data_IF_374175257663
#
_entry.id   IF_374175257663
#
_cell.length_a   1.000
_cell.length_b   1.000
_cell.length_c   1.000
_cell.angle_alpha   90.00
_cell.angle_beta   90.00
_cell.angle_gamma   90.00
#
_symmetry.space_group_name_H-M   'P 1'
#
loop_
_entity.id
_entity.type
_entity.pdbx_description
1 polymer ?
#
# COMPACT_ATOMS: atom_id res chain seq x y z
N UNK A 1 13.24 -28.70 -62.27
CA UNK A 1 11.75 -29.60 -62.69
C UNK A 1 10.77 -29.06 -62.44
N UNK A 2 10.45 -27.95 -63.61
CA UNK A 2 8.94 -28.21 -63.57
C UNK A 2 7.87 -28.57 -63.59
N UNK A 3 6.73 -27.99 -63.04
CA UNK A 3 5.95 -26.96 -63.77
C UNK A 3 4.64 -27.03 -62.94
N UNK A 4 3.84 -25.68 -63.08
CA UNK A 4 3.05 -25.04 -64.01
C UNK A 4 1.93 -25.75 -64.02
N UNK A 5 0.88 -24.35 -63.34
CA UNK A 5 -0.41 -23.84 -64.03
C UNK A 5 -1.73 -24.96 -63.64
N UNK A 6 -2.75 -23.85 -63.65
CA UNK A 6 -3.65 -22.86 -64.43
C UNK A 6 -4.58 -22.69 -63.74
N UNK A 7 -5.28 -21.81 -63.24
CA UNK A 7 -6.30 -20.93 -63.93
C UNK A 7 -7.67 -21.74 -64.67
N UNK A 8 -8.66 -20.77 -63.92
CA UNK A 8 -9.65 -20.75 -64.75
C UNK A 8 -10.80 -19.53 -63.71
N UNK A 9 -11.56 -18.56 -64.87
CA UNK A 9 -12.31 -17.76 -64.99
C UNK A 9 -13.88 -17.88 -64.67
N UNK A 10 -14.30 -17.78 -64.13
CA UNK A 10 -15.98 -16.74 -64.94
C UNK A 10 -16.90 -16.58 -63.26
N UNK A 11 -17.50 -15.24 -63.99
CA UNK A 11 -18.68 -14.64 -63.60
C UNK A 11 -19.78 -14.88 -64.91
N UNK A 12 -21.01 -14.96 -64.71
CA UNK A 12 -21.66 -13.38 -63.98
C UNK A 12 -23.22 -13.54 -63.79
N UNK A 13 -23.39 -13.14 -63.01
CA UNK A 13 -24.65 -11.50 -62.93
C UNK A 13 -25.81 -12.12 -63.09
N UNK A 14 -26.95 -11.56 -61.92
CA UNK A 14 -28.27 -11.70 -61.76
C UNK A 14 -28.91 -10.65 -60.39
N UNK A 15 -29.46 -9.33 -61.54
CA UNK A 15 -29.70 -8.45 -60.62
C UNK A 15 -31.61 -8.55 -60.82
N UNK A 16 -31.80 -8.48 -59.28
CA UNK A 16 -33.56 -7.89 -59.65
C UNK A 16 -34.00 -6.80 -58.59
N UNK A 17 -34.07 -5.60 -58.79
CA UNK A 17 -34.81 -4.84 -58.02
C UNK A 17 -35.99 -4.71 -57.34
N UNK A 18 -36.54 -4.32 -56.19
CA UNK A 18 -37.89 -3.74 -56.25
C UNK A 18 -37.60 -2.36 -55.16
N UNK A 19 -37.91 -1.47 -55.44
CA UNK A 19 -38.44 -0.24 -54.81
C UNK A 19 -39.90 -0.15 -54.36
N UNK A 20 -40.16 0.03 -52.88
CA UNK A 20 -41.27 0.53 -52.25
C UNK A 20 -41.02 1.59 -51.49
N UNK A 21 -41.72 2.57 -51.59
CA UNK A 21 -41.47 4.13 -51.06
C UNK A 21 -41.96 4.38 -49.71
N UNK A 22 -41.52 5.43 -48.67
CA UNK A 22 -42.03 6.53 -48.22
C UNK A 22 -43.22 5.99 -47.49
N UNK A 23 -42.78 6.42 -45.92
CA UNK A 23 -43.28 6.74 -45.04
C UNK A 23 -43.07 7.75 -43.39
N UNK A 24 -42.55 9.10 -43.68
CA UNK A 24 -42.59 10.42 -43.25
C UNK A 24 -43.54 10.31 -42.36
N UNK A 25 -43.24 10.44 -40.73
CA UNK A 25 -43.36 11.02 -39.39
C UNK A 25 -42.84 11.68 -38.59
N UNK A 26 -42.86 12.89 -38.55
CA UNK A 26 -41.55 13.64 -37.79
C UNK A 26 -42.82 13.68 -36.25
N UNK A 27 -42.08 13.25 -35.37
CA UNK A 27 -42.82 13.99 -34.08
C UNK A 27 -41.71 13.50 -33.19
N UNK A 28 -41.55 14.96 -32.21
CA UNK A 28 -41.11 15.31 -31.60
C UNK A 28 -39.75 14.68 -30.44
N UNK A 29 -38.71 16.03 -30.58
CA UNK A 29 -38.06 16.15 -29.59
C UNK A 29 -37.83 15.88 -28.09
N UNK A 30 -37.57 14.77 -27.64
CA UNK A 30 -37.63 14.19 -25.84
C UNK A 30 -36.18 14.04 -26.00
N UNK A 31 -35.34 14.60 -24.70
CA UNK A 31 -34.27 14.49 -24.74
C UNK A 31 -34.18 13.37 -24.54
N UNK A 32 -33.17 12.66 -24.88
CA UNK A 32 -32.68 11.34 -24.55
C UNK A 32 -31.88 11.64 -23.29
N UNK A 33 -32.21 10.98 -22.05
CA UNK A 33 -30.84 11.05 -21.04
C UNK A 33 -30.39 10.14 -21.62
N UNK A 34 -28.88 10.09 -21.53
CA UNK A 34 -27.91 8.93 -21.84
C UNK A 34 -28.48 7.35 -21.64
N UNK A 35 -28.40 6.49 -22.43
CA UNK A 35 -28.45 5.35 -22.29
C UNK A 35 -27.89 4.89 -21.15
N UNK A 36 -28.45 4.17 -20.29
CA UNK A 36 -27.55 3.29 -19.32
C UNK A 36 -27.43 2.40 -20.00
N UNK A 37 -26.22 1.92 -20.05
CA UNK A 37 -25.73 1.03 -20.52
C UNK A 37 -26.07 -0.32 -19.64
N UNK A 38 -26.73 -1.37 -20.88
CA UNK A 38 -27.60 -2.55 -20.46
C UNK A 38 -26.49 -3.76 -20.09
N UNK A 39 -25.37 -3.67 -19.45
CA UNK A 39 -24.23 -4.71 -19.59
C UNK A 39 -23.84 -4.41 -18.57
N UNK A 40 -23.84 -3.79 -17.00
CA UNK A 40 -22.76 -3.33 -16.17
C UNK A 40 -23.26 -4.52 -15.12
N UNK A 41 -24.48 -5.73 -15.03
CA UNK A 41 -23.67 -6.94 -13.84
C UNK A 41 -25.45 -6.25 -13.11
N UNK A 42 -25.62 -7.18 -12.27
CA UNK A 42 -26.26 -6.91 -10.67
C UNK A 42 -25.28 -6.02 -10.08
N UNK A 43 -26.22 -5.21 -9.16
CA UNK A 43 -25.40 -4.49 -7.85
C UNK A 43 -25.70 -5.82 -6.83
N UNK A 44 -26.66 -6.86 -7.03
CA UNK A 44 -27.17 -7.95 -5.57
C UNK A 44 -26.50 -9.25 -5.50
N UNK A 45 -25.92 -9.65 -7.06
CA UNK A 45 -24.90 -10.69 -7.51
C UNK A 45 -24.42 -10.27 -8.73
N UNK A 46 -23.42 -11.23 -8.53
CA UNK A 46 -22.56 -11.98 -9.63
C UNK A 46 -21.28 -12.53 -9.01
N UNK A 47 -20.21 -13.17 -9.55
CA UNK A 47 -19.28 -13.50 -9.26
C UNK A 47 -17.96 -12.41 -9.87
N UNK A 48 -17.13 -11.83 -8.52
CA UNK A 48 -15.92 -10.73 -8.65
C UNK A 48 -15.09 -11.61 -8.33
N UNK A 49 -13.83 -10.85 -9.28
CA UNK A 49 -12.30 -11.18 -8.55
C UNK A 49 -11.67 -9.97 -8.61
N UNK A 50 -11.07 -10.30 -6.88
CA UNK A 50 -10.72 -8.85 -6.59
C UNK A 50 -8.84 -9.19 -6.71
N UNK A 51 -7.99 -8.79 -7.13
CA UNK A 51 -6.30 -8.65 -7.42
C UNK A 51 -5.89 -7.25 -6.47
N UNK A 52 -4.55 -7.85 -5.75
CA UNK A 52 -4.39 -7.06 -4.67
C UNK A 52 -2.78 -7.57 -4.54
N UNK A 53 -1.98 -6.56 -3.77
CA UNK A 53 -0.51 -7.23 -2.88
C UNK A 53 -1.35 -7.20 -1.81
N UNK A 54 -2.14 -6.58 -1.06
CA UNK A 54 -2.30 -6.34 0.18
C UNK A 54 -4.24 -6.62 0.54
N UNK A 55 -4.27 -6.88 1.37
CA UNK A 55 -3.98 -7.21 2.24
C UNK A 55 -3.62 -8.74 2.01
N UNK A 56 -3.02 -9.11 3.22
CA UNK A 56 -2.85 -10.66 3.61
C UNK A 56 -4.03 -11.44 3.08
N UNK A 57 -4.07 -12.42 3.34
CA UNK A 57 -5.26 -13.60 3.17
C UNK A 57 -6.05 -13.68 4.44
N UNK A 58 -5.54 -13.66 5.26
CA UNK A 58 -6.50 -13.46 6.54
C UNK A 58 -7.15 -12.51 6.67
N UNK A 59 -7.03 -11.09 6.57
CA UNK A 59 -7.79 -9.86 6.40
C UNK A 59 -8.78 -9.64 5.23
N UNK A 60 -8.24 -10.47 4.27
CA UNK A 60 -9.26 -10.41 3.32
C UNK A 60 -10.37 -11.37 3.10
N UNK A 61 -9.80 -12.82 3.65
CA UNK A 61 -10.90 -13.57 3.83
C UNK A 61 -11.86 -13.03 5.08
N UNK A 62 -11.62 -12.36 5.90
CA UNK A 62 -12.45 -11.86 6.96
C UNK A 62 -13.49 -10.41 6.50
N UNK A 63 -12.84 -9.74 5.30
CA UNK A 63 -13.11 -8.95 4.72
C UNK A 63 -14.81 -9.78 3.76
N UNK A 64 -13.98 -10.37 3.09
CA UNK A 64 -14.90 -11.27 2.13
C UNK A 64 -16.46 -11.81 2.93
N UNK A 65 -15.73 -12.79 4.07
CA UNK A 65 -16.73 -13.61 4.90
C UNK A 65 -17.83 -12.35 5.46
N UNK A 66 -17.51 -10.87 6.05
CA UNK A 66 -18.43 -10.23 6.27
C UNK A 66 -18.91 -9.52 5.17
N UNK A 67 -18.55 -9.40 4.45
CA UNK A 67 -19.60 -8.73 3.14
C UNK A 67 -20.81 -9.84 2.55
N UNK A 68 -20.18 -11.29 2.61
CA UNK A 68 -21.05 -12.20 2.03
C UNK A 68 -22.78 -12.77 3.03
N UNK A 69 -22.60 -12.25 3.80
CA UNK A 69 -23.25 -11.84 5.43
C UNK A 69 -24.49 -10.43 5.45
N UNK A 70 -23.79 -9.76 3.90
CA UNK A 70 -24.74 -8.97 3.48
C UNK A 70 -25.47 -8.89 2.59
N UNK A 71 -24.30 -9.84 1.26
CA UNK A 71 -24.55 -9.86 0.20
C UNK A 71 -24.23 -10.68 -0.64
N UNK A 72 -25.17 -12.09 -0.13
CA UNK A 72 -25.00 -13.36 0.17
C UNK A 72 -24.96 -13.72 -1.57
N UNK A 73 -25.23 -13.59 -2.44
CA UNK A 73 -25.58 -13.73 -3.87
C UNK A 73 -24.06 -12.76 -5.07
N UNK A 74 -23.26 -12.21 -4.09
CA UNK A 74 -22.01 -11.54 -4.85
C UNK A 74 -20.98 -12.54 -4.05
N UNK A 75 -20.07 -13.49 -5.12
CA UNK A 75 -18.92 -14.26 -4.41
C UNK A 75 -18.05 -13.64 -5.44
N UNK A 76 -17.10 -13.09 -4.08
CA UNK A 76 -15.87 -11.97 -3.90
C UNK A 76 -14.58 -13.34 -4.21
N UNK A 77 -13.70 -13.49 -5.24
CA UNK A 77 -12.37 -14.05 -4.98
C UNK A 77 -11.10 -13.46 -5.19
N UNK A 78 -10.50 -13.32 -3.98
CA UNK A 78 -9.34 -12.50 -3.67
C UNK A 78 -8.02 -13.32 -4.73
N UNK A 79 -7.71 -13.03 -5.13
CA UNK A 79 -6.41 -13.32 -6.12
C UNK A 79 -4.79 -12.24 -5.57
N UNK A 80 -4.08 -12.95 -4.28
CA UNK A 80 -3.00 -12.41 -3.50
C UNK A 80 -2.00 -12.10 -5.04
N UNK A 81 -1.13 -11.45 -5.32
CA UNK A 81 -0.15 -11.18 -5.41
C UNK A 81 0.70 -10.61 -5.07
N UNK A 82 2.32 -10.34 -5.66
CA UNK A 82 3.47 -10.27 -4.76
C UNK A 82 3.60 -8.68 -5.59
N UNK A 83 4.19 -7.87 -3.90
CA UNK A 83 4.52 -5.99 -4.44
C UNK A 83 4.96 -6.11 -5.58
N UNK A 84 6.08 -6.60 -5.98
CA UNK A 84 6.91 -6.22 -6.99
C UNK A 84 6.80 -6.89 -8.19
N UNK A 85 5.82 -7.46 -8.32
CA UNK A 85 5.18 -8.58 -9.17
C UNK A 85 3.96 -8.49 -10.26
N UNK A 86 3.24 -7.18 -9.15
CA UNK A 86 1.91 -6.73 -9.42
C UNK A 86 1.98 -6.01 -10.53
N UNK A 87 2.62 -5.10 -11.18
CA UNK A 87 2.54 -3.87 -12.19
C UNK A 87 2.50 -4.94 -13.53
N UNK A 88 3.47 -5.92 -13.40
CA UNK A 88 3.89 -7.17 -14.66
C UNK A 88 2.56 -7.77 -14.69
N UNK A 89 1.86 -8.03 -13.82
CA UNK A 89 0.21 -8.68 -13.45
C UNK A 89 -0.48 -8.04 -14.18
N UNK A 90 -0.92 -6.49 -13.64
CA UNK A 90 -1.99 -6.01 -13.78
C UNK A 90 -2.40 -5.27 -15.16
N UNK A 91 -0.91 -4.75 -15.87
CA UNK A 91 -1.20 -4.07 -16.94
C UNK A 91 -1.69 -4.53 -18.07
N UNK A 92 -1.21 -6.17 -18.42
CA UNK A 92 -1.89 -6.47 -19.31
C UNK A 92 -2.95 -7.24 -19.38
N UNK A 93 -3.02 -7.65 -17.75
CA UNK A 93 -5.18 -7.22 -17.45
C UNK A 93 -6.09 -6.54 -17.81
N UNK A 94 -5.56 -5.55 -17.35
CA UNK A 94 -6.42 -4.33 -17.57
C UNK A 94 -6.21 -3.95 -19.05
N UNK A 95 -5.49 -4.40 -19.86
CA UNK A 95 -5.53 -4.19 -21.20
C UNK A 95 -6.45 -5.29 -22.11
N UNK A 96 -6.99 -6.31 -21.39
CA UNK A 96 -7.13 -7.38 -21.64
C UNK A 96 -8.87 -6.97 -21.23
N UNK A 97 -9.79 -8.22 -21.83
CA UNK A 97 -11.73 -8.30 -21.35
C UNK A 97 -11.30 -9.30 -20.43
N UNK A 98 -10.48 -10.06 -19.86
CA UNK A 98 -10.40 -10.87 -18.55
C UNK A 98 -9.25 -10.45 -17.45
N UNK A 99 -9.55 -9.25 -17.20
CA UNK A 99 -9.06 -8.79 -16.18
C UNK A 99 -9.45 -8.67 -14.71
N UNK A 100 -9.52 -8.23 -13.47
CA UNK A 100 -9.82 -8.67 -12.33
C UNK A 100 -11.27 -7.38 -12.82
N UNK A 101 -12.20 -7.64 -11.81
CA UNK A 101 -13.45 -6.75 -11.53
C UNK A 101 -13.12 -5.64 -10.67
N UNK A 102 -12.45 -5.73 -9.34
CA UNK A 102 -11.64 -5.26 -8.55
C UNK A 102 -10.09 -5.18 -8.37
N UNK A 103 -9.56 -4.30 -8.73
CA UNK A 103 -8.09 -4.08 -8.11
C UNK A 103 -7.17 -3.08 -7.69
N UNK A 104 -5.89 -3.16 -6.49
CA UNK A 104 -5.82 -2.30 -5.58
C UNK A 104 -4.83 -1.41 -6.69
N UNK A 105 -4.71 -0.27 -5.93
CA UNK A 105 -4.14 1.06 -6.41
C UNK A 105 -3.41 1.26 -5.84
N UNK A 106 -2.09 2.41 -5.30
CA UNK A 106 -1.93 2.80 -4.71
C UNK A 106 -1.50 4.10 -4.75
N UNK A 107 -0.96 4.89 -4.11
CA UNK A 107 -1.06 6.45 -4.06
C UNK A 107 0.70 6.63 -4.66
N UNK A 108 0.59 7.80 -5.29
CA UNK A 108 2.15 8.10 -6.04
C UNK A 108 2.47 6.97 -7.02
N UNK A 109 4.52 7.37 -6.36
CA UNK A 109 5.27 6.30 -7.40
C UNK A 109 4.88 4.74 -7.05
N UNK A 110 4.23 4.30 -6.27
CA UNK A 110 4.02 2.94 -5.66
C UNK A 110 3.72 1.98 -6.86
N UNK A 111 3.70 0.39 -6.47
CA UNK A 111 3.66 -0.33 -7.17
C UNK A 111 1.80 -0.45 -7.93
N UNK A 112 1.54 -0.26 -8.55
CA UNK A 112 0.17 -0.39 -8.69
C UNK A 112 -0.49 1.35 -8.46
N UNK A 113 0.37 2.14 -8.87
CA UNK A 113 -0.02 3.89 -8.91
C UNK A 113 -1.43 4.25 -10.12
N UNK A 114 -2.11 4.81 -9.17
CA UNK A 114 -3.34 5.31 -9.16
C UNK A 114 -2.95 6.35 -10.48
N UNK A 115 -1.94 6.82 -10.56
CA UNK A 115 -1.58 7.84 -12.08
C UNK A 115 -1.66 7.31 -12.95
N UNK A 116 -1.29 5.91 -12.89
CA UNK A 116 -1.18 4.96 -13.76
C UNK A 116 -2.81 4.21 -14.57
N UNK A 117 -3.14 3.44 -13.02
CA UNK A 117 -3.82 2.44 -13.19
C UNK A 117 -5.41 2.94 -13.20
N UNK A 118 -5.55 4.15 -12.72
CA UNK A 118 -6.63 4.85 -12.51
C UNK A 118 -7.51 5.19 -13.45
N UNK A 119 -6.98 5.56 -14.91
CA UNK A 119 -7.24 5.70 -16.34
C UNK A 119 -8.52 4.21 -16.28
N UNK A 120 -7.75 3.34 -16.20
CA UNK A 120 -8.81 2.01 -16.09
C UNK A 120 -10.15 1.93 -15.62
N UNK A 121 -10.27 2.54 -14.20
CA UNK A 121 -11.08 2.81 -13.08
C UNK A 121 -12.78 2.64 -13.16
N UNK A 122 -13.43 2.71 -12.80
CA UNK A 122 -14.94 3.93 -13.09
C UNK A 122 -14.93 4.72 -11.91
N UNK A 123 -15.68 6.21 -12.29
CA UNK A 123 -15.68 6.65 -11.12
C UNK A 123 -16.49 6.63 -10.22
N UNK A 124 -16.08 6.45 -8.90
CA UNK A 124 -16.55 6.02 -7.49
C UNK A 124 -17.18 7.42 -7.19
N UNK A 125 -17.09 7.96 -7.15
CA UNK A 125 -17.71 9.76 -6.59
C UNK A 125 -19.41 9.02 -6.60
N UNK A 126 -19.95 9.01 -7.44
CA UNK A 126 -21.42 8.73 -7.53
C UNK A 126 -21.95 7.69 -6.42
N UNK A 127 -21.34 6.77 -6.63
CA UNK A 127 -21.72 5.68 -5.44
C UNK A 127 -21.01 5.70 -3.73
N UNK A 128 -20.12 6.94 -3.75
CA UNK A 128 -20.11 7.28 -2.43
C UNK A 128 -20.49 8.41 -1.83
N UNK A 129 -21.55 9.08 -2.71
CA UNK A 129 -22.34 9.98 -2.28
C UNK A 129 -23.56 9.89 -2.25
N UNK A 130 -24.26 8.78 -3.32
CA UNK A 130 -25.20 7.99 -3.05
C UNK A 130 -24.89 7.23 -1.25
N UNK A 131 -24.23 7.12 -0.91
CA UNK A 131 -23.60 5.99 0.64
C UNK A 131 -23.58 6.83 1.72
N UNK A 132 -23.01 7.92 1.60
CA UNK A 132 -22.58 8.88 3.00
C UNK A 132 -23.06 10.12 2.95
N UNK A 133 -24.20 10.28 1.29
CA UNK A 133 -24.68 11.94 1.23
C UNK A 133 -23.89 12.90 0.47
N UNK A 134 -23.86 13.71 0.43
CA UNK A 134 -23.27 14.95 -0.21
C UNK A 134 -21.90 15.43 0.28
N UNK A 135 -22.28 15.19 1.53
CA UNK A 135 -21.06 15.44 2.92
C UNK A 135 -20.09 14.26 2.72
N UNK A 136 -19.65 13.28 1.81
CA UNK A 136 -19.16 11.90 3.02
C UNK A 136 -17.87 12.67 2.98
N UNK A 137 -17.32 13.62 1.55
CA UNK A 137 -15.78 14.13 2.13
C UNK A 137 -15.39 14.13 3.56
N UNK A 138 -15.94 14.64 3.99
CA UNK A 138 -15.58 15.01 5.82
C UNK A 138 -15.94 13.72 6.90
N UNK A 139 -16.58 12.88 5.65
CA UNK A 139 -16.66 11.57 7.05
C UNK A 139 -15.46 10.41 6.83
N UNK A 140 -14.91 10.67 5.04
CA UNK A 140 -13.79 9.77 5.13
C UNK A 140 -12.19 10.36 5.44
N UNK A 141 -11.02 9.99 5.77
CA UNK A 141 -9.67 10.48 6.12
C UNK A 141 -9.36 10.71 4.89
N UNK A 142 -9.14 12.42 5.12
CA UNK A 142 -8.44 13.20 3.69
C UNK A 142 -7.50 12.84 3.03
N UNK A 143 -6.48 12.29 3.66
CA UNK A 143 -5.25 11.37 2.91
C UNK A 143 -5.77 10.28 1.70
N UNK A 144 -6.84 9.25 2.39
CA UNK A 144 -7.46 8.19 1.49
C UNK A 144 -8.39 8.56 0.26
N UNK A 145 -9.19 9.78 0.59
CA UNK A 145 -9.35 10.86 -0.30
C UNK A 145 -8.43 11.25 -1.72
N UNK A 146 -7.82 12.25 -1.17
CA UNK A 146 -6.74 12.72 -2.32
C UNK A 146 -6.10 12.43 -2.66
N UNK A 147 -5.43 11.36 -2.42
CA UNK A 147 -4.53 10.05 -2.92
C UNK A 147 -4.81 8.78 -3.81
N UNK A 148 -5.72 9.24 -3.87
CA UNK A 148 -6.66 8.09 -4.95
C UNK A 148 -7.82 8.41 -6.20
N UNK A 149 -7.20 10.19 -6.37
CA UNK A 149 -7.81 10.77 -7.06
C UNK A 149 -7.04 10.17 -8.71
N UNK A 150 -7.80 10.56 -9.47
CA UNK A 150 -7.51 10.43 -11.27
C UNK A 150 -7.95 11.10 -11.93
N UNK A 151 -7.41 12.74 -12.08
CA UNK A 151 -7.88 13.85 -12.34
C UNK A 151 -9.11 14.00 -11.17
N UNK A 152 -9.81 14.38 -11.82
CA UNK A 152 -11.47 14.76 -11.22
C UNK A 152 -12.08 13.76 -10.82
N UNK A 153 -11.99 12.49 -11.11
CA UNK A 153 -12.21 11.20 -11.05
C UNK A 153 -11.48 10.54 -9.74
N UNK A 154 -13.01 10.14 -8.77
CA UNK A 154 -12.49 9.02 -7.47
C UNK A 154 -12.06 7.75 -8.30
N UNK A 155 -11.49 7.31 -8.17
CA UNK A 155 -10.90 6.40 -9.31
C UNK A 155 -10.54 5.01 -8.64
N UNK A 156 -10.58 5.31 -6.96
CA UNK A 156 -10.47 4.14 -5.74
C UNK A 156 -11.18 4.59 -4.88
N UNK A 157 -11.26 3.66 -4.02
CA UNK A 157 -11.53 3.73 -2.84
C UNK A 157 -10.52 3.18 -1.62
N UNK A 158 -10.65 4.33 -0.95
CA UNK A 158 -9.65 3.68 0.09
C UNK A 158 -10.46 2.77 1.30
N UNK A 159 -9.63 1.72 1.56
CA UNK A 159 -9.91 1.06 2.80
C UNK A 159 -9.89 1.47 3.72
N UNK A 160 -8.29 1.63 4.15
CA UNK A 160 -7.63 2.40 4.92
C UNK A 160 -6.20 3.34 4.86
N UNK A 161 -5.97 3.85 5.57
CA UNK A 161 -4.65 4.65 5.85
C UNK A 161 -3.74 4.13 6.56
N UNK A 162 -2.15 3.65 5.91
CA UNK A 162 -1.25 3.50 6.62
C UNK A 162 -0.26 4.43 7.06
N UNK A 163 0.65 3.93 8.05
CA UNK A 163 1.54 5.28 8.61
C UNK A 163 2.93 4.49 9.09
N UNK A 164 4.27 4.92 8.63
CA UNK A 164 5.42 4.50 8.61
C UNK A 164 6.16 5.47 9.76
N UNK A 165 7.29 5.69 10.08
CA UNK A 165 7.71 5.93 10.99
C UNK A 165 7.96 5.18 12.52
N UNK A 166 7.71 3.66 11.88
CA UNK A 166 7.63 2.72 13.40
C UNK A 166 8.60 1.87 13.04
N UNK A 167 9.08 1.41 14.78
CA UNK A 167 9.85 -0.14 14.31
C UNK A 167 9.06 -1.05 15.13
N UNK A 168 9.12 -2.26 14.48
CA UNK A 168 8.23 -3.26 15.47
C UNK A 168 9.41 -4.32 16.28
N UNK A 169 9.17 -3.97 17.46
CA UNK A 169 9.93 -5.25 18.49
C UNK A 169 9.42 -6.61 19.03
N UNK A 170 10.11 -7.14 18.43
CA UNK A 170 10.03 -8.35 19.60
C UNK A 170 10.20 -9.00 20.76
N UNK A 171 8.95 -8.44 21.47
CA UNK A 171 9.09 -8.29 22.95
C UNK A 171 9.31 -9.31 23.66
N UNK A 172 9.22 -10.55 23.46
CA UNK A 172 9.57 -11.89 24.15
C UNK A 172 10.91 -11.97 23.93
N UNK A 173 12.04 -11.95 23.05
CA UNK A 173 13.00 -11.50 22.62
C UNK A 173 13.54 -10.50 23.77
N UNK A 174 13.19 -9.27 23.90
CA UNK A 174 13.74 -7.94 24.60
C UNK A 174 13.63 -8.91 26.25
N UNK A 175 12.43 -9.05 26.68
CA UNK A 175 12.13 -9.64 27.69
C UNK A 175 13.26 -11.30 28.17
N UNK A 176 13.42 -11.80 27.36
CA UNK A 176 14.35 -13.02 27.60
C UNK A 176 15.77 -12.54 27.68
N UNK A 177 16.18 -11.31 27.30
CA UNK A 177 17.59 -10.88 27.24
C UNK A 177 17.61 -9.77 28.04
N UNK A 178 17.05 -9.76 29.38
CA UNK A 178 16.58 -8.18 30.12
C UNK A 178 16.88 -6.75 29.41
N UNK A 179 16.10 -6.48 28.34
CA UNK A 179 16.72 -5.42 27.49
C UNK A 179 15.24 -4.90 27.63
N UNK A 180 15.20 -3.35 27.21
CA UNK A 180 14.26 -2.36 26.96
C UNK A 180 14.48 -2.19 25.68
N UNK A 181 13.66 -1.55 24.39
CA UNK A 181 13.47 -1.21 22.91
C UNK A 181 14.44 0.22 23.24
N UNK A 182 15.28 0.05 22.63
CA UNK A 182 16.07 1.85 22.41
C UNK A 182 15.62 3.01 22.13
N UNK A 183 15.29 3.90 22.78
CA UNK A 183 15.47 5.33 22.48
C UNK A 183 16.20 6.16 21.54
N UNK A 184 17.40 5.65 21.79
CA UNK A 184 18.53 6.36 21.19
C UNK A 184 19.71 5.64 20.62
N UNK A 185 20.16 6.54 19.29
CA UNK A 185 21.33 5.87 18.90
C UNK A 185 22.12 4.27 19.54
N UNK A 186 22.47 4.83 20.37
CA UNK A 186 23.40 4.52 21.17
C UNK A 186 22.96 3.45 22.45
N UNK A 187 21.43 3.27 22.68
CA UNK A 187 20.99 2.48 23.07
C UNK A 187 20.78 1.67 22.23
N UNK A 188 19.76 1.66 20.85
CA UNK A 188 19.91 0.95 19.90
C UNK A 188 21.51 -0.04 19.12
N UNK A 189 22.27 0.71 19.76
CA UNK A 189 23.84 -0.01 19.03
C UNK A 189 24.25 -1.18 20.28
N UNK A 190 23.78 -0.91 21.78
CA UNK A 190 24.06 -1.47 22.59
C UNK A 190 23.57 -2.82 22.64
N UNK A 191 21.68 -2.79 22.38
CA UNK A 191 20.66 -3.58 22.27
C UNK A 191 21.34 -4.75 21.27
N UNK A 192 21.80 -3.62 20.01
CA UNK A 192 22.18 -4.76 19.26
C UNK A 192 23.58 -5.33 18.87
N UNK A 193 24.16 -5.21 20.03
CA UNK A 193 25.35 -5.47 20.42
C UNK A 193 25.21 -7.26 21.52
N UNK A 194 24.27 -6.65 22.66
CA UNK A 194 23.70 -7.88 23.09
C UNK A 194 22.65 -8.87 22.28
N UNK A 195 21.71 -8.39 21.63
CA UNK A 195 21.36 -9.69 20.17
C UNK A 195 22.06 -10.63 19.48
N UNK A 196 23.26 -9.76 19.21
CA UNK A 196 24.51 -10.53 18.34
C UNK A 196 25.45 -11.42 19.29
N UNK A 197 25.81 -10.91 19.77
CA UNK A 197 26.40 -11.44 21.73
C UNK A 197 25.57 -13.33 21.65
N UNK A 198 23.97 -13.35 21.66
CA UNK A 198 23.18 -14.01 21.69
C UNK A 198 22.79 -14.88 20.75
N UNK A 199 23.32 -14.85 19.03
CA UNK A 199 23.42 -14.99 17.99
C UNK A 199 21.78 -14.86 17.82
N UNK A 200 21.36 -13.93 17.52
CA UNK A 200 19.95 -13.10 17.08
C UNK A 200 20.03 -11.80 16.69
N UNK A 201 19.62 -12.02 15.40
CA UNK A 201 19.42 -10.65 14.69
C UNK A 201 18.97 -9.32 15.61
N UNK A 202 19.96 -8.34 14.87
CA UNK A 202 19.13 -7.14 16.42
C UNK A 202 18.02 -6.31 15.36
N UNK A 203 18.30 -5.79 14.01
CA UNK A 203 17.53 -5.29 13.14
C UNK A 203 17.62 -5.92 11.70
N UNK A 204 16.46 -5.98 10.98
CA UNK A 204 16.35 -6.11 10.08
C UNK A 204 15.10 -5.23 9.04
N UNK A 205 16.00 -4.95 7.74
CA UNK A 205 15.20 -4.36 6.67
C UNK A 205 15.94 -4.37 5.44
N UNK A 206 14.41 -4.72 4.61
CA UNK A 206 14.97 -5.18 3.17
C UNK A 206 15.56 -3.66 2.33
N UNK A 207 16.77 -3.38 2.44
CA UNK A 207 17.37 -2.06 1.53
C UNK A 207 16.96 -2.18 0.15
N UNK A 208 16.93 -3.48 -0.81
CA UNK A 208 17.22 -3.50 -2.06
C UNK A 208 15.23 -3.00 -2.41
N UNK A 209 14.25 -2.86 -1.66
CA UNK A 209 12.98 -1.80 -2.42
C UNK A 209 13.16 -0.67 -1.71
N UNK A 210 13.23 0.39 -2.90
CA UNK A 210 13.67 1.81 -1.88
C UNK A 210 12.42 2.73 -1.81
N UNK A 211 11.27 2.27 -1.58
CA UNK A 211 10.22 2.30 -0.39
C UNK A 211 10.54 2.55 1.04
N UNK A 212 11.21 1.52 1.10
CA UNK A 212 11.55 0.87 2.91
C UNK A 212 13.00 1.70 3.54
N UNK A 213 13.67 2.31 2.08
CA UNK A 213 14.44 3.02 2.34
C UNK A 213 14.44 4.71 2.56
N UNK A 214 13.66 4.68 2.04
CA UNK A 214 12.39 5.91 1.62
C UNK A 214 11.74 6.09 3.25
N UNK A 215 11.28 5.64 3.31
CA UNK A 215 11.16 5.29 5.12
C UNK A 215 11.46 5.63 6.03
N UNK A 216 12.89 4.82 6.00
CA UNK A 216 13.92 5.15 7.27
C UNK A 216 14.83 6.65 7.31
N UNK A 217 14.64 6.90 5.81
CA UNK A 217 15.47 7.93 5.67
C UNK A 217 14.74 9.42 5.89
N UNK A 218 13.03 9.28 5.49
CA UNK A 218 12.25 10.15 6.23
C UNK A 218 12.56 10.30 7.70
N UNK A 219 12.14 8.86 8.29
CA UNK A 219 12.36 9.20 9.79
C UNK A 219 13.74 9.77 9.98
N UNK A 220 14.82 9.59 9.65
CA UNK A 220 16.12 9.87 10.22
C UNK A 220 16.13 11.85 9.85
N UNK A 221 15.66 11.96 8.32
CA UNK A 221 15.83 13.30 8.85
C UNK A 221 14.34 14.20 9.33
N UNK A 222 13.48 13.26 9.44
CA UNK A 222 12.80 14.26 11.08
C UNK A 222 13.63 13.95 12.30
N UNK A 223 14.02 13.40 12.58
CA UNK A 223 14.90 13.56 13.87
C UNK A 223 15.99 14.72 13.70
N UNK A 224 16.53 14.96 12.69
CA UNK A 224 17.32 15.68 12.40
C UNK A 224 16.88 16.98 12.16
N UNK A 225 15.78 17.58 11.45
CA UNK A 225 15.19 18.58 11.26
C UNK A 225 13.56 18.43 10.99
N UNK A 226 12.69 18.34 11.54
CA UNK A 226 11.19 17.69 11.26
C UNK A 226 10.87 18.30 10.07
N UNK A 227 9.92 17.74 9.23
CA UNK A 227 9.23 18.20 8.10
C UNK A 227 10.45 18.87 6.79
N UNK A 228 11.56 18.96 6.80
CA UNK A 228 12.53 18.89 5.97
C UNK A 228 12.61 17.86 4.71
N UNK A 229 11.74 16.67 5.18
CA UNK A 229 11.98 15.64 3.97
C UNK A 229 10.66 16.29 3.21
N UNK A 230 9.31 16.12 3.49
CA UNK A 230 8.31 16.65 3.18
C UNK A 230 8.91 18.23 2.08
N UNK A 231 9.04 19.07 2.41
CA UNK A 231 9.61 20.50 2.42
C UNK A 231 10.75 20.27 0.46
N UNK A 232 11.74 18.87 0.36
CA UNK A 232 12.41 18.37 -0.11
C UNK A 232 11.76 17.84 -1.62
N UNK A 233 10.67 17.09 -0.98
CA UNK A 233 9.59 16.47 -2.22
C UNK A 233 8.84 17.44 -2.51
N UNK A 234 8.52 19.12 -1.86
CA UNK A 234 7.77 19.72 -2.64
C UNK A 234 9.02 21.19 -3.16
N UNK A 235 10.16 20.65 -3.17
CA UNK A 235 10.99 21.49 -3.66
C UNK A 235 11.14 23.03 -2.98
N UNK A 236 10.65 22.90 -1.82
CA UNK A 236 10.90 24.07 -0.93
C UNK A 236 12.19 23.91 -0.25
N UNK A 237 12.95 23.04 -0.45
CA UNK A 237 14.31 23.24 0.23
C UNK A 237 15.20 22.06 -0.84
N UNK A 238 16.21 22.50 -1.23
CA UNK A 238 16.76 21.63 -2.26
C UNK A 238 17.62 19.99 -1.61
N UNK A 239 17.67 19.29 -2.03
CA UNK A 239 17.70 17.82 -1.70
C UNK A 239 19.53 17.68 -1.05
N UNK A 240 20.36 18.86 -1.45
CA UNK A 240 21.53 19.05 -0.59
C UNK A 240 21.27 19.84 0.63
N UNK A 241 20.39 20.36 1.29
CA UNK A 241 20.36 20.67 2.59
C UNK A 241 20.84 19.93 3.48
N UNK A 242 21.36 20.76 4.73
CA UNK A 242 22.65 19.92 5.10
C UNK A 242 21.81 18.77 6.46
N UNK A 243 20.59 19.07 6.53
CA UNK A 243 19.25 18.12 7.30
C UNK A 243 19.17 16.54 6.63
N UNK A 244 19.31 16.65 5.16
CA UNK A 244 19.11 15.54 4.65
C UNK A 244 20.95 14.63 4.14
N UNK A 245 21.58 15.70 3.83
CA UNK A 245 23.06 15.40 4.58
C UNK A 245 23.60 14.69 5.60
N UNK A 246 23.30 14.98 6.86
CA UNK A 246 22.99 14.44 7.95
C UNK A 246 22.17 13.21 8.02
N UNK A 247 21.16 12.96 7.33
CA UNK A 247 20.02 11.72 7.77
C UNK A 247 21.01 10.72 6.60
N UNK A 248 21.65 11.43 5.29
CA UNK A 248 22.08 9.97 4.11
C UNK A 248 23.90 10.06 5.44
N UNK A 249 24.18 10.70 5.57
CA UNK A 249 24.91 10.34 7.20
C UNK A 249 25.27 8.90 8.12
N UNK A 250 23.75 9.46 8.79
CA UNK A 250 23.34 8.24 9.74
C UNK A 250 23.02 7.38 9.06
N UNK A 251 21.86 7.54 8.20
CA UNK A 251 22.02 6.00 7.26
C UNK A 251 22.70 5.33 7.00
N UNK A 252 24.29 5.58 6.58
CA UNK A 252 25.55 5.34 6.41
C UNK A 252 25.90 4.37 7.68
N UNK A 253 25.65 5.03 8.54
CA UNK A 253 26.39 4.88 10.18
C UNK A 253 25.48 3.37 10.37
N UNK A 254 24.66 3.50 9.78
CA UNK A 254 23.31 2.21 10.67
C UNK A 254 24.44 1.04 9.69
N UNK A 255 24.77 1.17 9.22
CA UNK A 255 25.15 -0.33 8.34
C UNK A 255 26.68 -0.03 8.50
N UNK A 256 28.11 1.20 8.72
CA UNK A 256 28.96 0.71 9.32
C UNK A 256 29.03 0.14 10.93
N UNK A 257 28.33 0.74 11.77
CA UNK A 257 28.08 -0.30 12.98
C UNK A 257 27.51 -1.41 13.17
N UNK A 258 26.42 -1.97 12.02
CA UNK A 258 26.22 -3.15 12.47
C UNK A 258 24.64 -3.03 12.91
N UNK A 259 24.19 -2.21 12.97
CA UNK A 259 22.82 -1.82 13.58
C UNK A 259 22.24 -2.36 12.43
N UNK A 260 22.23 -2.15 11.12
CA UNK A 260 21.46 -3.14 9.96
C UNK A 260 22.14 -4.00 9.60
N UNK A 261 21.67 -5.25 9.29
CA UNK A 261 22.13 -6.38 8.61
C UNK A 261 22.85 -6.59 7.81
N UNK A 262 23.83 -7.22 8.09
CA UNK A 262 24.01 -7.97 6.62
C UNK A 262 23.56 -8.45 5.68
N UNK A 263 24.29 -8.15 3.91
CA UNK A 263 23.33 -8.06 3.37
C UNK A 263 21.94 -7.56 2.25
N UNK A 264 21.41 -6.59 3.85
CA UNK A 264 20.82 -5.72 3.49
C UNK A 264 19.88 -5.31 1.93
N UNK A 265 21.14 -4.29 1.79
CA UNK A 265 21.20 -4.07 0.14
C UNK A 265 20.38 -5.10 -1.06
N UNK A 266 20.78 -6.42 -0.73
CA UNK A 266 20.30 -7.43 -1.56
C UNK A 266 18.83 -8.42 -1.11
N UNK A 267 18.46 -7.73 -0.04
CA UNK A 267 17.14 -8.11 1.11
C UNK A 267 16.15 -7.37 0.54
N UNK A 268 14.91 -8.27 0.08
CA UNK A 268 13.97 -7.60 0.07
C UNK A 268 13.37 -7.39 1.21
N UNK A 269 12.17 -6.18 1.62
CA UNK A 269 11.34 -6.17 2.49
C UNK A 269 10.35 -7.35 2.85
N UNK A 270 9.69 -7.91 1.42
CA UNK A 270 9.09 -8.71 1.51
C UNK A 270 9.53 -9.47 0.28
N UNK A 271 9.45 -10.97 0.66
CA UNK A 271 9.22 -11.53 2.05
C UNK A 271 10.44 -11.96 2.99
N UNK A 272 11.37 -11.05 2.78
CA UNK A 272 12.84 -11.78 3.03
C UNK A 272 12.89 -10.99 4.68
N UNK A 273 12.81 -9.74 4.77
CA UNK A 273 12.99 -9.03 5.87
C UNK A 273 11.99 -9.44 6.93
N UNK A 274 10.27 -9.05 6.14
CA UNK A 274 9.60 -9.82 7.15
C UNK A 274 9.52 -11.17 7.90
N UNK A 275 9.76 -12.12 6.86
CA UNK A 275 10.02 -13.32 7.63
C UNK A 275 10.97 -13.67 8.28
N UNK A 276 12.26 -12.66 8.60
CA UNK A 276 13.35 -12.93 8.99
C UNK A 276 13.05 -12.08 10.88
N UNK A 277 12.05 -11.30 10.65
CA UNK A 277 11.73 -11.41 12.00
C UNK A 277 10.61 -11.79 12.30
N UNK A 278 9.20 -12.66 11.39
CA UNK A 278 8.24 -13.27 12.18
C UNK A 278 8.91 -14.88 12.16
N UNK A 279 9.83 -15.03 12.01
CA UNK A 279 10.37 -16.37 12.34
C UNK A 279 11.74 -16.23 14.00
N UNK A 280 11.17 -15.09 14.17
CA UNK A 280 12.01 -14.71 15.25
C UNK A 280 13.73 -15.14 15.40
N UNK A 281 14.17 -14.13 14.40
CA UNK A 281 15.61 -14.51 13.66
C UNK A 281 16.46 -13.03 13.98
N UNK A 282 15.12 -12.33 13.66
CA UNK A 282 15.36 -10.86 14.07
C UNK A 282 14.77 -10.22 15.37
N UNK A 283 15.20 -9.60 16.01
CA UNK A 283 14.50 -8.92 17.52
C UNK A 283 13.71 -7.56 16.66
N UNK A 284 14.04 -6.64 15.90
CA UNK A 284 13.23 -5.73 15.06
C UNK A 284 12.99 -5.40 13.80
N UNK A 285 11.97 -5.19 13.03
CA UNK A 285 11.85 -4.67 11.52
C UNK A 285 11.41 -2.96 11.49
N UNK A 286 11.85 -2.43 10.61
CA UNK A 286 11.38 -1.33 9.99
C UNK A 286 9.94 -1.55 9.62
N UNK A 287 8.89 -1.28 10.20
CA UNK A 287 7.56 -1.37 9.34
C UNK A 287 6.53 -1.16 9.99
N UNK A 288 5.60 -0.08 9.09
CA UNK A 288 4.40 0.73 9.63
C UNK A 288 3.07 -0.09 10.11
N UNK A 289 1.95 0.71 10.01
CA UNK A 289 0.85 0.28 11.02
C UNK A 289 0.64 -0.67 10.27
N UNK A 290 0.74 -1.24 9.22
CA UNK A 290 -0.11 -2.17 8.54
C UNK A 290 0.71 -3.38 9.35
N UNK A 291 1.49 -3.46 10.39
CA UNK A 291 1.97 -4.58 10.98
C UNK A 291 1.27 -4.95 12.46
N UNK A 292 0.19 -3.99 12.35
CA UNK A 292 -0.71 -4.18 13.82
C UNK A 292 -1.76 -5.17 13.35
N UNK A 293 -2.02 -6.10 12.49
CA UNK A 293 -2.53 -7.29 12.17
C UNK A 293 -1.98 -8.03 12.89
N UNK A 294 -0.42 -8.51 13.04
CA UNK A 294 0.46 -9.36 13.05
C UNK A 294 0.33 -9.26 14.80
N UNK A 295 -0.41 -8.48 15.59
CA UNK A 295 -0.33 -8.30 17.02
C UNK A 295 -2.19 -9.24 17.36
N UNK A 296 -2.19 -9.67 16.86
CA UNK A 296 -3.55 -11.08 16.65
C UNK A 296 -2.77 -12.10 16.93
N UNK A 297 -3.33 -13.02 17.47
CA UNK A 297 -3.64 -14.48 17.52
C UNK A 297 -3.35 -15.04 16.09
N UNK A 298 -4.03 -14.89 15.27
CA UNK A 298 -4.76 -15.24 13.67
C UNK A 298 -3.60 -14.96 12.85
N UNK A 299 -3.38 -13.58 13.00
CA UNK A 299 -2.66 -12.94 12.00
C UNK A 299 -1.02 -13.17 12.54
N UNK A 300 -0.86 -12.91 13.67
CA UNK A 300 0.90 -13.76 14.00
C UNK A 300 1.22 -15.36 13.69
N UNK A 301 0.22 -16.28 13.84
CA UNK A 301 0.57 -17.70 13.65
C UNK A 301 0.61 -17.99 11.90
N UNK A 302 -0.45 -17.04 11.67
CA UNK A 302 -0.52 -16.94 9.84
C UNK A 302 1.16 -16.60 9.23
N UNK A 303 1.57 -15.49 9.73
CA UNK A 303 2.41 -14.91 9.25
C UNK A 303 4.15 -15.54 9.81
N UNK A 304 4.00 -16.02 11.02
CA UNK A 304 5.03 -17.12 11.44
C UNK A 304 5.14 -18.25 10.75
N UNK A 305 4.01 -19.56 10.38
CA UNK A 305 3.72 -20.22 9.64
C UNK A 305 3.97 -19.60 8.04
N UNK A 306 3.84 -18.44 7.37
CA UNK A 306 4.20 -18.26 5.97
C UNK A 306 5.53 -17.93 6.15
N UNK A 307 6.10 -17.74 6.87
CA UNK A 307 7.71 -17.34 7.28
C UNK A 307 8.58 -19.00 7.60
N UNK A 308 7.58 -19.86 7.06
CA UNK A 308 8.44 -21.66 6.82
C UNK A 308 8.81 -22.06 8.47
N UNK A 309 7.98 -21.36 9.30
CA UNK A 309 8.19 -22.20 10.86
C UNK A 309 7.02 -23.48 10.92
N UNK A 310 7.24 -24.36 11.26
CA UNK A 310 6.35 -25.32 10.75
C UNK A 310 5.43 -25.62 12.24
N UNK A 311 6.21 -25.35 13.36
CA UNK A 311 5.22 -25.40 15.10
C UNK A 311 4.75 -23.96 14.94
N UNK A 312 4.42 -22.58 14.67
CA UNK A 312 4.14 -21.13 15.09
C UNK A 312 3.67 -21.52 15.86
N UNK A 313 4.41 -20.19 16.78
CA UNK A 313 4.48 -20.09 18.14
C UNK A 313 4.01 -18.31 18.50
N UNK A 314 2.59 -17.80 18.72
CA UNK A 314 2.67 -16.33 18.53
C UNK A 314 3.49 -15.32 19.41
N UNK A 315 4.17 -14.66 19.69
CA UNK A 315 5.17 -13.99 19.97
C UNK A 315 3.92 -12.48 20.22
N UNK A 316 4.81 -11.56 21.04
CA UNK A 316 4.22 -10.44 21.66
C UNK A 316 5.23 -9.94 21.12
N UNK A 317 4.52 -8.87 19.90
CA UNK A 317 4.97 -8.13 18.81
C UNK A 317 4.56 -6.52 19.52
N UNK A 318 5.46 -5.49 19.14
CA UNK A 318 5.53 -3.78 19.70
C UNK A 318 5.48 -2.78 18.71
N UNK A 319 5.16 -1.59 18.34
CA UNK A 319 5.38 -0.49 18.01
C UNK A 319 6.01 0.31 19.03
N UNK A 320 7.28 0.93 18.53
CA UNK A 320 8.10 1.68 19.14
C UNK A 320 8.52 3.04 17.96
N UNK A 321 8.20 4.62 18.77
CA UNK A 321 8.52 5.63 17.75
C UNK A 321 10.19 5.01 17.23
N UNK A 322 10.48 5.40 15.91
CA UNK A 322 11.63 5.65 15.43
C UNK A 322 12.69 6.04 16.45
N UNK A 323 14.11 5.44 16.42
CA UNK A 323 14.85 6.23 18.14
C UNK A 323 15.14 7.23 17.62
N UNK A 324 15.78 7.99 18.41
CA UNK A 324 16.66 9.19 18.07
C UNK A 324 18.02 9.51 17.79
N UNK A 325 17.44 9.12 16.24
CA UNK A 325 19.23 8.73 15.79
C UNK A 325 20.45 9.83 15.95
N UNK A 326 20.11 11.12 15.87
CA UNK A 326 20.26 12.84 15.66
C UNK A 326 20.77 13.29 16.89
N UNK A 327 19.99 12.51 18.02
CA UNK A 327 20.60 13.37 19.29
C UNK A 327 19.93 14.68 19.71
N UNK A 328 19.02 14.77 18.79
CA UNK A 328 18.28 16.59 18.70
C UNK A 328 17.07 16.79 19.74
N UNK A 329 16.64 15.13 20.41
CA UNK A 329 15.76 14.73 21.18
C UNK A 329 13.88 15.25 20.54
N UNK A 330 14.47 15.37 19.13
CA UNK A 330 12.81 14.72 17.92
C UNK A 330 12.48 13.52 18.13
N UNK A 331 11.08 13.49 18.36
CA UNK A 331 10.51 12.27 18.17
C UNK A 331 10.14 11.99 16.66
N UNK A 332 10.51 11.17 15.99
CA UNK A 332 10.15 11.01 14.73
C UNK A 332 8.75 10.46 14.49
N UNK A 333 8.31 11.45 13.54
CA UNK A 333 7.07 11.69 13.26
C UNK A 333 6.18 10.50 12.24
N UNK A 334 5.11 10.19 12.49
CA UNK A 334 4.17 9.32 11.61
C UNK A 334 4.10 9.67 10.09
N UNK A 335 3.85 9.63 9.23
CA UNK A 335 3.66 9.85 7.71
C UNK A 335 3.04 8.92 7.60
N UNK A 336 2.02 9.15 6.53
CA UNK A 336 1.22 8.00 5.54
C UNK A 336 0.56 8.36 4.53
N UNK A 337 -0.23 7.35 4.13
CA UNK A 337 -0.85 7.11 3.40
C UNK A 337 -2.51 6.19 3.11
N UNK A 338 -3.39 6.74 1.93
CA UNK A 338 -3.74 5.74 1.67
C UNK A 338 -3.29 4.28 1.69
N UNK A 339 -3.41 2.98 2.19
CA UNK A 339 -2.54 1.98 2.06
C UNK A 339 -2.96 1.49 0.30
N UNK A 340 -4.07 1.13 0.27
CA UNK A 340 -4.82 0.84 -1.08
C UNK A 340 -5.71 1.37 -1.30
N UNK A 341 -6.44 1.76 -2.74
CA UNK A 341 -7.43 1.75 -3.21
C UNK A 341 -8.58 0.66 -3.73
N UNK A 342 -9.24 -0.03 -3.41
CA UNK A 342 -10.32 -0.53 -4.20
C UNK A 342 -10.49 0.34 -5.92
N UNK A 343 -10.52 -0.10 -6.90
CA UNK A 343 -10.44 0.71 -8.00
C UNK A 343 -11.53 -0.81 -8.82
N UNK A 344 -12.95 -0.09 -9.29
CA UNK A 344 -13.40 -0.93 -10.56
C UNK A 344 -12.88 -1.04 -11.66
N UNK A 345 -12.96 -1.89 -12.10
CA UNK A 345 -12.83 -1.91 -13.60
C UNK A 345 -13.78 -1.45 -14.64
N UNK A 346 -13.35 -1.04 -15.57
CA UNK A 346 -14.42 -0.23 -16.31
C UNK A 346 -14.66 -0.91 -17.13
N UNK A 347 -13.71 -1.83 -17.78
CA UNK A 347 -14.28 -3.40 -18.77
C UNK A 347 -14.60 -4.47 -17.64
N UNK A 348 -15.35 -4.43 -16.50
CA UNK A 348 -15.66 -5.17 -15.70
C UNK A 348 -17.17 -5.89 -16.37
N UNK A 349 -17.42 -6.94 -16.59
CA UNK A 349 -18.90 -7.35 -16.56
C UNK A 349 -19.88 -7.04 -15.25
N UNK A 350 -19.27 -7.27 -14.27
CA UNK A 350 -19.72 -7.09 -13.22
C UNK A 350 -19.72 -5.51 -12.05
N UNK A 351 -19.71 -4.77 -13.27
CA UNK A 351 -19.26 -3.23 -12.42
C UNK A 351 -20.18 -3.31 -11.19
N UNK A 352 -21.83 -3.08 -11.54
CA UNK A 352 -22.30 -2.88 -10.35
C UNK A 352 -22.07 -3.84 -8.99
N UNK A 353 -22.12 -4.76 -8.95
CA UNK A 353 -21.15 -6.03 -7.94
C UNK A 353 -19.81 -5.40 -7.38
N UNK A 354 -19.29 -5.24 -8.04
CA UNK A 354 -17.46 -4.90 -7.88
C UNK A 354 -18.02 -3.23 -7.27
N UNK A 355 -18.41 -2.60 -7.76
CA UNK A 355 -19.12 -1.17 -6.94
C UNK A 355 -19.69 -1.31 -5.57
N UNK A 356 -20.73 -2.45 -5.56
CA UNK A 356 -21.55 -2.78 -4.08
C UNK A 356 -20.21 -3.13 -3.19
N UNK A 357 -19.40 -4.15 -3.71
CA UNK A 357 -18.18 -4.52 -2.57
C UNK A 357 -17.57 -3.29 -2.75
N UNK A 358 -16.73 -2.84 -3.48
CA UNK A 358 -15.65 -1.70 -3.36
C UNK A 358 -16.43 -0.67 -2.01
N UNK A 359 -17.55 0.16 -2.47
CA UNK A 359 -18.39 1.03 -1.52
C UNK A 359 -18.87 -0.04 -0.07
N UNK A 360 -19.10 -1.18 -0.12
CA UNK A 360 -19.33 -1.29 0.88
C UNK A 360 -17.88 -1.62 2.05
N UNK A 361 -17.00 -1.94 1.39
CA UNK A 361 -15.62 -2.10 2.28
C UNK A 361 -14.99 -0.51 2.68
N UNK A 362 -15.15 0.28 1.97
CA UNK A 362 -14.82 1.42 1.84
C UNK A 362 -14.89 2.70 2.95
N UNK A 363 -16.81 2.58 3.15
CA UNK A 363 -17.81 3.15 3.41
C UNK A 363 -18.74 3.22 4.09
N UNK A 364 -19.43 1.66 4.53
CA UNK A 364 -20.16 1.33 5.26
C UNK A 364 -19.57 0.90 6.52
N UNK A 365 -20.35 0.91 7.62
CA UNK A 365 -19.74 0.92 9.11
C UNK A 365 -19.66 -0.58 9.25
N UNK A 366 -20.66 -1.40 8.80
CA UNK A 366 -19.96 -2.92 9.13
C UNK A 366 -19.01 -2.90 8.18
N UNK A 367 -18.69 -2.51 7.45
CA UNK A 367 -17.22 -3.30 6.14
C UNK A 367 -15.78 -2.60 6.78
N UNK A 368 -15.75 -1.23 7.66
CA UNK A 368 -15.62 -0.35 8.00
C UNK A 368 -14.57 -1.01 9.64
N UNK A 369 -15.73 -1.41 10.48
CA UNK A 369 -15.62 -2.63 11.16
C UNK A 369 -14.63 -3.67 11.48
N UNK A 370 -14.99 -3.96 10.30
CA UNK A 370 -14.15 -5.40 10.03
C UNK A 370 -12.52 -4.70 9.52
N UNK A 371 -12.60 -3.64 8.79
CA UNK A 371 -11.15 -3.30 8.85
C UNK A 371 -10.20 -2.79 9.93
N UNK A 372 -11.29 -2.10 11.03
CA UNK A 372 -10.80 -1.68 12.26
C UNK A 372 -10.32 -3.18 13.12
N UNK A 373 -11.19 -4.16 13.09
CA UNK A 373 -10.79 -5.48 13.99
C UNK A 373 -9.38 -6.20 13.66
N UNK A 374 -9.74 -6.36 12.24
CA UNK A 374 -8.21 -7.19 11.73
C UNK A 374 -6.61 -6.18 11.83
N UNK A 375 -6.97 -4.99 12.51
CA UNK A 375 -5.87 -4.55 12.21
C UNK A 375 -4.98 -4.01 11.17
N UNK A 376 -5.64 -4.20 9.82
CA UNK A 376 -4.38 -4.02 8.85
C UNK A 376 -4.20 -2.53 8.38
N UNK A 377 -5.21 -1.71 8.32
CA UNK A 377 -5.27 -0.21 7.97
C UNK A 377 -5.93 0.16 9.29
N UNK A 378 -5.75 1.90 9.15
CA UNK A 378 -6.68 2.50 10.14
C UNK A 378 -7.54 2.94 9.36
N UNK A 379 -9.12 2.65 9.59
CA UNK A 379 -10.13 2.76 8.46
C UNK A 379 -10.16 4.12 8.40
N UNK A 380 -10.97 4.12 7.20
CA UNK A 380 -11.28 5.04 6.38
C UNK A 380 -12.17 5.95 6.90
N UNK A 381 -13.17 5.56 7.45
CA UNK A 381 -14.06 6.06 8.21
C UNK A 381 -13.63 6.69 9.69
N UNK A 382 -13.69 7.68 9.53
CA UNK A 382 -12.74 8.67 10.72
C UNK A 382 -13.65 8.06 12.19
N UNK A 383 -14.71 7.79 12.29
CA UNK A 383 -15.54 7.27 13.01
C UNK A 383 -15.51 5.88 13.92
N UNK A 384 -14.70 5.51 12.89
CA UNK A 384 -14.30 4.10 13.44
C UNK A 384 -13.10 3.71 14.46
N UNK A 385 -13.53 2.49 15.08
CA UNK A 385 -12.37 2.76 16.06
C UNK A 385 -12.26 0.61 15.59
N UNK A 386 -11.45 -0.49 16.15
CA UNK A 386 -11.17 -1.57 16.79
C UNK A 386 -11.89 -1.75 17.92
N UNK A 387 -12.90 -2.90 17.71
CA UNK A 387 -13.53 -3.07 19.04
C UNK A 387 -12.13 -4.08 19.71
N UNK A 388 -12.11 -3.65 20.95
CA UNK A 388 -10.66 -4.45 21.23
C UNK A 388 -11.48 -5.69 22.87
N UNK A 389 -12.90 -5.56 22.82
CA UNK A 389 -13.44 -6.56 23.24
C UNK A 389 -13.54 -8.09 22.49
N UNK A 390 -13.61 -7.97 21.02
CA UNK A 390 -13.36 -8.93 20.20
C UNK A 390 -11.99 -9.23 19.67
N UNK A 391 -11.13 -7.88 19.45
CA UNK A 391 -10.09 -8.77 18.64
C UNK A 391 -8.79 -9.44 19.84
N UNK A 392 -8.58 -10.39 19.40
CA UNK A 392 -7.73 -10.86 20.22
C UNK A 392 -6.37 -11.04 19.80
N UNK A 393 -5.71 -10.32 20.54
CA UNK A 393 -4.53 -10.47 20.83
C UNK A 393 -3.71 -11.15 21.42
N UNK A 394 -2.24 -11.31 21.04
CA UNK A 394 -1.29 -11.98 22.00
C UNK A 394 -1.43 -11.87 23.23
N UNK A 395 -0.92 -10.63 23.39
CA UNK A 395 -0.86 -10.24 24.94
C UNK A 395 -1.62 -8.81 24.85
N UNK A 396 -3.03 -8.90 25.42
CA UNK A 396 -3.72 -7.53 25.54
C UNK A 396 -3.28 -6.72 26.39
N UNK A 397 -2.79 -6.91 27.62
CA UNK A 397 -2.64 -5.77 28.58
C UNK A 397 -0.86 -5.17 28.07
N UNK A 398 -0.30 -5.41 27.30
CA UNK A 398 0.79 -4.98 26.57
C UNK A 398 0.86 -4.45 25.75
N UNK A 399 0.01 -5.38 24.38
CA UNK A 399 -0.16 -4.58 22.77
C UNK A 399 -1.63 -3.57 22.85
N UNK A 400 -2.64 -3.60 23.65
CA UNK A 400 -3.91 -3.14 23.18
C UNK A 400 -3.36 -1.54 23.46
N UNK A 401 -2.73 -0.66 24.77
CA UNK A 401 -1.95 0.20 25.10
C UNK A 401 -1.35 0.96 23.84
N UNK A 402 -0.44 -0.22 23.22
CA UNK A 402 0.69 0.36 22.25
C UNK A 402 -0.12 0.80 20.97
N UNK A 403 -1.01 0.11 20.82
CA UNK A 403 -1.61 -0.14 19.34
C UNK A 403 -2.84 1.19 19.36
N UNK A 404 -3.50 1.06 20.48
CA UNK A 404 -4.18 2.63 20.43
C UNK A 404 -3.48 3.95 20.55
N UNK A 405 -2.52 3.80 20.88
CA UNK A 405 -1.29 4.89 21.08
C UNK A 405 -0.97 5.09 19.32
N UNK A 406 -0.78 4.40 19.14
CA UNK A 406 -0.36 3.86 17.41
C UNK A 406 -1.31 4.55 16.63
N UNK A 407 -2.38 4.55 16.66
CA UNK A 407 -3.73 4.43 15.83
C UNK A 407 -3.89 6.17 16.04
N UNK A 408 -3.88 6.28 17.54
CA UNK A 408 -4.54 8.31 18.06
C UNK A 408 -3.16 9.01 17.37
N UNK A 409 -1.59 8.44 17.54
CA UNK A 409 -1.07 9.10 16.39
C UNK A 409 -0.53 9.46 15.23
N UNK A 410 -1.38 8.32 14.70
CA UNK A 410 -1.19 8.23 13.19
C UNK A 410 -2.41 9.38 13.15
N UNK A 411 -3.76 9.23 13.40
CA UNK A 411 -4.56 10.32 13.38
C UNK A 411 -4.12 12.08 13.32
N UNK A 412 -3.19 12.15 13.96
CA UNK A 412 -2.71 13.67 14.18
C UNK A 412 -1.15 13.64 12.81
N UNK A 413 -1.18 12.65 12.30
CA UNK A 413 -0.51 12.82 10.72
C UNK A 413 -0.84 13.50 9.59
N UNK A 414 -0.42 14.73 9.31
CA UNK A 414 -0.68 15.27 7.87
C UNK A 414 0.84 15.02 6.90
N UNK A 415 1.90 14.76 7.27
CA UNK A 415 2.73 13.99 6.18
C UNK A 415 2.71 12.92 5.23
N UNK A 416 2.53 13.22 3.92
CA UNK A 416 2.82 11.80 3.13
C UNK A 416 3.74 11.01 3.39
N UNK A 417 3.60 10.18 2.87
CA UNK A 417 4.34 8.89 2.67
C UNK A 417 4.55 8.61 1.25
N UNK A 418 4.24 8.33 0.40
CA UNK A 418 4.55 8.40 -1.06
C UNK A 418 3.62 8.67 -1.97
N UNK A 419 2.49 9.61 -1.69
CA UNK A 419 1.51 10.07 -2.48
C UNK A 419 1.89 11.53 -3.43
N UNK A 420 3.13 12.11 -2.68
CA UNK A 420 3.86 12.94 -3.63
C UNK A 420 5.06 12.49 -4.11
N UNK A 421 5.74 11.38 -4.08
CA UNK A 421 6.49 11.08 -4.56
C UNK A 421 6.82 10.09 -6.18
N UNK A 422 7.24 10.84 -7.12
CA UNK A 422 6.80 10.49 -8.56
C UNK A 422 7.77 9.68 -8.95
N UNK A 423 7.75 8.34 -9.60
CA UNK A 423 8.45 6.96 -10.13
C UNK A 423 10.13 7.79 -10.02
N UNK A 424 10.36 9.05 -11.11
CA UNK A 424 11.85 9.13 -11.27
C UNK A 424 12.56 9.57 -10.14
N UNK A 425 11.79 10.26 -9.10
CA UNK A 425 12.24 10.88 -7.75
C UNK A 425 12.54 9.69 -6.81
N UNK A 426 11.86 8.80 -6.91
CA UNK A 426 11.75 7.55 -6.02
C UNK A 426 12.63 6.74 -6.41
N UNK A 427 13.15 6.57 -7.71
CA UNK A 427 14.47 6.13 -8.23
C UNK A 427 15.57 6.81 -7.85
N UNK A 428 16.00 8.29 -8.14
CA UNK A 428 16.69 8.70 -7.49
C UNK A 428 17.26 8.81 -6.21
N UNK A 429 16.47 8.41 -4.74
CA UNK A 429 16.19 8.23 -3.77
C UNK A 429 16.95 7.20 -3.73
N UNK A 430 16.17 5.97 -4.26
CA UNK A 430 16.86 4.77 -4.47
C UNK A 430 18.62 4.42 -4.48
N UNK A 431 18.92 5.25 -5.80
CA UNK A 431 20.36 5.25 -5.94
C UNK A 431 21.44 5.66 -5.18
N UNK A 432 21.13 6.94 -4.23
CA UNK A 432 21.59 7.71 -3.42
C UNK A 432 21.74 7.02 -2.01
N UNK A 433 20.99 6.33 -1.55
CA UNK A 433 20.60 5.38 -0.46
C UNK A 433 21.34 4.54 -0.79
N UNK A 434 21.06 3.32 -2.02
CA UNK A 434 21.98 2.21 -2.05
C UNK A 434 23.46 2.85 -1.72
N UNK A 435 23.53 3.79 -2.92
CA UNK A 435 25.62 4.54 -2.99
C UNK A 435 26.21 4.65 -1.98
N UNK A 436 25.50 5.27 -1.17
CA UNK A 436 25.82 5.43 0.27
C UNK A 436 26.23 4.45 1.47
N UNK A 437 24.81 4.01 1.40
CA UNK A 437 25.09 2.58 2.35
C UNK A 437 26.00 1.51 1.63
N UNK A 438 26.60 1.41 0.10
CA UNK A 438 27.69 0.31 -0.09
C UNK A 438 28.80 1.17 0.10
N UNK A 439 29.16 2.57 0.23
CA UNK A 439 30.45 3.20 0.33
C UNK A 439 30.55 3.49 -1.01
N UNK A 440 29.63 3.17 -2.25
CA UNK A 440 29.95 3.83 -3.44
C UNK A 440 30.53 5.39 -3.58
N UNK A 441 29.06 6.52 -3.29
CA UNK A 441 29.29 7.94 -2.67
C UNK A 441 29.45 8.13 -1.38
N UNK A 442 29.72 9.68 -0.98
CA UNK A 442 29.39 9.63 -0.17
C UNK A 442 28.46 10.63 0.22
N UNK A 443 27.66 11.22 1.59
CA UNK A 443 26.39 11.35 1.56
C UNK A 443 26.23 12.75 0.74
N UNK A 444 26.55 13.48 0.93
CA UNK A 444 27.26 14.91 0.10
C UNK A 444 27.25 14.63 -1.49
N UNK A 445 28.19 13.56 -2.17
CA UNK A 445 27.89 13.44 -3.29
C UNK A 445 26.40 12.53 -3.39
N UNK A 446 25.96 11.79 -2.88
CA UNK A 446 24.77 11.02 -3.23
C UNK A 446 23.68 12.15 -3.18
N UNK A 447 23.91 13.22 -2.60
CA UNK A 447 22.94 14.94 -2.33
C UNK A 447 22.83 15.13 -3.64
N UNK A 448 23.86 15.61 -3.84
CA UNK A 448 23.92 16.56 -5.04
C UNK A 448 23.63 15.60 -6.39
N UNK A 449 23.64 14.22 -6.16
CA UNK A 449 23.61 13.45 -7.33
C UNK A 449 21.89 13.38 -7.93
N UNK A 450 21.12 13.37 -6.26
CA UNK A 450 19.54 13.40 -6.10
C UNK A 450 19.01 14.81 -6.80
N UNK A 451 19.47 15.84 -6.04
CA UNK A 451 19.37 17.37 -6.41
C UNK A 451 19.83 17.10 -7.50
N UNK A 452 20.49 17.16 -8.48
CA UNK A 452 20.74 16.70 -10.11
C UNK A 452 19.76 16.23 -10.97
N UNK A 453 19.14 14.74 -10.65
CA UNK A 453 17.83 14.24 -10.36
C UNK A 453 16.89 14.59 -10.56
N UNK A 454 16.79 15.22 -9.23
CA UNK A 454 15.07 15.86 -8.95
C UNK A 454 14.50 17.04 -9.81
N UNK A 455 15.83 18.26 -10.02
CA UNK A 455 15.99 19.16 -11.10
C UNK A 455 15.56 18.93 -12.71
N UNK A 456 15.41 17.27 -13.20
CA UNK A 456 14.97 17.40 -14.02
C UNK A 456 13.62 16.43 -13.81
N UNK A 457 13.32 16.52 -13.22
CA UNK A 457 12.24 16.01 -13.03
C UNK A 457 10.75 17.26 -13.01
N UNK A 458 10.09 17.23 -14.17
CA UNK A 458 9.16 18.12 -14.52
C UNK A 458 7.34 18.28 -13.76
#
# INVERSE_FOLDING_TARGET
>A
MLGSSRVSKRRPLGAVAALMVVGLTLAGCAGGAPAQNADQGSADSGNITWWGWTPDATPAEAYIKAFNKVYPNIKVTFKKLTIDGYDAAIRPALASSVGPDVFAVAPGAANGSVDIYGVNAVDLKPAVEKTLGADWESKLAPIGVSSLMNGDKLAALSVGSVFSGTIWVNKDLFDKYGLTPPKTYDEWKKVCETFKANNVGCFVQGAAQTAFNEDTLQAITDNVAPGVWEKALKGEVPWTDPAIVQALTIWKKLFDDGIMQEGALGMQQYPDANNGFMSGKYAMVMMGTWYMQYSTIEGNTAAISGAGVADPKPFTQLPIPFPDVAGTGNVGALYGDADFGLAVNQKSKNIAAATTFATWLGTSAEGQQVVADVLNDIPALITTQPNWDTVKLVNPEVQRPALEKLISDSGKSTEPRLATVVADLQTAIGVASTTVAAGEATPEQAAATLQASAAKIK
#
